data_IF_030878543591
#
_entry.id   IF_030878543591
#
_cell.length_a   1.000
_cell.length_b   1.000
_cell.length_c   1.000
_cell.angle_alpha   90.00
_cell.angle_beta   90.00
_cell.angle_gamma   90.00
#
_symmetry.space_group_name_H-M   'P 1'
#
loop_
_entity.id
_entity.type
_entity.pdbx_description
1 polymer ?
#
# COMPACT_ATOMS: atom_id res chain seq x y z
N UNK A 1 4.92 -4.49 31.73
CA UNK A 1 4.73 -3.77 30.69
C UNK A 1 3.24 -4.24 30.32
N UNK A 2 2.30 -3.73 29.85
CA UNK A 2 1.18 -3.85 29.39
C UNK A 2 0.26 -3.42 28.17
N UNK A 3 -0.29 -4.49 27.29
CA UNK A 3 -1.23 -4.14 26.38
C UNK A 3 -2.24 -3.13 26.10
N UNK A 4 -2.16 -2.22 25.83
CA UNK A 4 -3.98 -1.59 25.86
C UNK A 4 -4.36 -1.53 24.23
N UNK A 5 -5.97 -1.41 24.33
CA UNK A 5 -6.23 -0.72 22.78
C UNK A 5 -5.92 0.63 22.72
N UNK A 6 -5.58 0.76 21.64
CA UNK A 6 -4.97 1.98 20.92
C UNK A 6 -6.68 2.81 20.50
N UNK A 7 -7.51 3.98 21.46
CA UNK A 7 -8.55 4.72 20.98
C UNK A 7 -8.72 5.47 20.49
N UNK A 8 -9.49 6.35 20.37
CA UNK A 8 -9.43 7.96 20.60
C UNK A 8 -9.53 9.04 21.67
N UNK A 9 -9.59 7.78 22.99
CA UNK A 9 -9.40 8.79 24.01
C UNK A 9 -7.35 8.57 24.46
N UNK A 10 -6.91 7.80 23.66
CA UNK A 10 -5.44 7.56 24.52
C UNK A 10 -4.34 7.74 22.70
N UNK A 11 -5.13 7.99 21.58
CA UNK A 11 -4.19 7.66 20.55
C UNK A 11 -3.06 9.18 20.66
N UNK A 12 -3.28 9.96 21.29
CA UNK A 12 -2.32 10.92 21.59
C UNK A 12 -1.17 10.65 22.25
N UNK A 13 -1.43 9.95 22.94
CA UNK A 13 0.00 8.85 23.42
C UNK A 13 1.15 8.12 22.81
N UNK A 14 0.29 7.62 21.68
CA UNK A 14 0.53 6.74 20.96
C UNK A 14 1.60 7.20 19.38
N UNK A 15 0.75 8.87 19.22
CA UNK A 15 0.91 9.10 17.46
C UNK A 15 2.57 8.66 17.62
N UNK A 16 3.45 9.42 18.11
CA UNK A 16 4.80 8.99 17.79
C UNK A 16 4.98 7.77 17.25
N UNK A 17 4.18 7.27 17.45
CA UNK A 17 5.00 5.32 17.00
C UNK A 17 4.23 4.97 16.18
N UNK A 18 3.03 5.69 15.95
CA UNK A 18 2.43 5.68 14.52
C UNK A 18 2.17 6.26 13.28
N UNK A 19 2.50 5.51 12.02
CA UNK A 19 2.98 6.56 10.82
C UNK A 19 1.90 7.57 10.24
N UNK A 20 2.91 8.31 10.19
CA UNK A 20 1.75 10.13 9.42
C UNK A 20 1.28 9.50 8.28
N UNK A 21 -0.09 9.92 8.27
CA UNK A 21 -1.02 9.77 7.15
C UNK A 21 -1.93 8.47 6.98
N UNK A 22 -1.31 7.97 8.20
CA UNK A 22 -2.04 6.40 8.46
C UNK A 22 -3.81 6.71 8.29
N UNK A 23 -4.58 6.03 7.98
CA UNK A 23 -6.20 5.94 8.37
C UNK A 23 -6.23 4.88 9.43
N UNK A 24 -6.37 6.09 10.77
CA UNK A 24 -6.53 4.54 11.70
C UNK A 24 -8.16 3.89 11.84
N UNK A 25 -9.07 4.36 11.22
CA UNK A 25 -9.98 4.13 11.20
C UNK A 25 -10.00 2.76 10.94
N UNK A 26 -9.19 2.27 9.89
CA UNK A 26 -9.18 0.54 9.07
C UNK A 26 -8.45 -0.19 9.82
N UNK A 27 -8.19 -0.02 11.03
CA UNK A 27 -6.82 -0.79 11.44
C UNK A 27 -7.76 -0.98 13.18
N UNK A 28 -7.41 -2.13 13.65
CA UNK A 28 -7.36 -2.33 14.81
C UNK A 28 -5.84 -2.07 15.33
N UNK A 29 -5.92 -1.25 16.71
CA UNK A 29 -4.46 -0.24 17.18
C UNK A 29 -4.21 -1.11 18.37
N UNK A 30 -2.94 -1.56 18.88
CA UNK A 30 -2.94 -1.85 19.72
C UNK A 30 -1.50 -1.01 20.50
N UNK A 31 -1.45 -0.37 21.63
CA UNK A 31 0.28 -0.35 22.39
C UNK A 31 0.46 -0.98 23.36
N UNK A 32 2.09 -1.23 23.58
CA UNK A 32 2.69 -1.65 24.75
C UNK A 32 2.94 -0.38 25.68
N UNK A 33 2.66 -0.40 26.88
CA UNK A 33 3.04 0.37 27.58
C UNK A 33 3.87 -0.30 28.44
N UNK A 34 4.99 0.89 28.79
CA UNK A 34 5.73 0.08 29.97
C UNK A 34 5.74 0.41 31.29
N UNK A 35 6.98 -0.15 32.50
CA UNK A 35 6.35 -0.43 33.62
C UNK A 35 6.76 1.20 34.54
N UNK A 36 7.20 2.46 33.72
CA UNK A 36 7.05 4.23 33.60
C UNK A 36 5.91 4.51 33.43
N UNK A 37 5.23 3.75 32.67
CA UNK A 37 3.51 4.55 32.02
C UNK A 37 3.83 5.44 30.72
N UNK A 38 5.07 5.20 30.27
CA UNK A 38 5.33 5.43 28.67
C UNK A 38 4.87 4.60 27.76
N UNK A 39 4.39 5.05 26.38
CA UNK A 39 4.23 4.28 25.11
C UNK A 39 5.27 3.99 24.36
N UNK A 40 5.56 2.57 24.74
CA UNK A 40 6.64 1.37 24.11
C UNK A 40 6.99 1.07 22.40
N UNK A 41 5.55 0.81 22.72
CA UNK A 41 5.48 0.30 21.05
C UNK A 41 4.30 0.42 20.35
N UNK A 42 3.44 0.28 19.14
CA UNK A 42 2.53 0.65 18.81
C UNK A 42 2.40 -0.90 17.52
N UNK A 43 1.22 -1.49 17.27
CA UNK A 43 1.34 -2.11 16.45
C UNK A 43 -0.54 -1.60 15.46
N UNK A 44 -0.63 -1.73 14.20
CA UNK A 44 -1.95 -1.46 13.72
C UNK A 44 -2.09 -2.92 12.90
N UNK A 45 -3.33 -3.71 12.82
CA UNK A 45 -3.56 -4.76 12.73
C UNK A 45 -5.03 -4.75 11.98
N UNK A 46 -5.00 -5.53 10.33
CA UNK A 46 -6.12 -5.61 9.88
C UNK A 46 -6.23 -7.60 10.12
N UNK A 47 -7.48 -7.45 9.32
CA UNK A 47 -8.03 -8.99 9.62
C UNK A 47 -9.20 -9.03 8.68
N UNK A 48 -9.00 -10.51 8.14
CA UNK A 48 -10.15 -10.70 7.10
C UNK A 48 -10.00 -12.63 7.38
N UNK A 49 -10.93 -12.83 8.21
CA UNK A 49 -11.78 -14.09 8.34
C UNK A 49 -10.68 -15.18 9.42
N UNK A 50 -10.16 -16.09 8.63
CA UNK A 50 -8.97 -17.00 9.87
C UNK A 50 -7.86 -15.97 9.60
N UNK A 51 -7.25 -15.31 9.18
CA UNK A 51 -6.07 -14.61 9.36
C UNK A 51 -5.83 -13.18 9.34
N UNK A 52 -4.85 -13.05 10.65
CA UNK A 52 -4.57 -11.40 11.06
C UNK A 52 -3.48 -11.17 10.52
N UNK A 53 -3.64 -9.98 9.78
CA UNK A 53 -1.97 -9.36 9.34
C UNK A 53 -1.68 -8.24 10.32
N UNK A 54 -0.28 -8.58 10.59
CA UNK A 54 0.61 -7.13 11.59
C UNK A 54 0.61 -5.98 10.37
N UNK A 55 0.15 -4.64 10.20
CA UNK A 55 0.30 -3.98 9.18
C UNK A 55 1.46 -2.45 9.50
N UNK A 56 1.84 -2.55 10.61
CA UNK A 56 2.27 -1.73 11.13
C UNK A 56 3.00 -2.63 12.50
N UNK A 57 4.11 -2.35 12.66
CA UNK A 57 4.93 -2.65 14.31
C UNK A 57 6.08 -2.06 14.10
N UNK A 58 6.10 -0.96 15.30
CA UNK A 58 7.28 -0.13 15.85
C UNK A 58 7.51 0.02 17.13
N UNK A 59 8.93 0.14 17.60
CA UNK A 59 8.92 -0.03 18.89
C UNK A 59 9.58 1.46 19.02
N UNK A 60 9.93 2.20 20.05
CA UNK A 60 10.50 3.70 20.45
C UNK A 60 11.89 2.83 20.25
N UNK A 61 12.47 3.84 19.35
CA UNK A 61 13.49 3.56 19.18
C UNK A 61 14.73 3.44 20.68
N UNK A 62 14.72 4.29 21.59
CA UNK A 62 15.46 4.29 23.04
C UNK A 62 15.18 2.95 23.67
N UNK A 63 14.14 2.21 23.37
CA UNK A 63 12.88 1.20 24.19
C UNK A 63 13.30 0.08 23.34
N UNK A 64 14.04 -0.22 21.80
CA UNK A 64 14.73 -0.78 21.20
C UNK A 64 15.81 -2.40 21.99
N UNK A 65 15.76 -3.31 21.45
CA UNK A 65 16.61 -4.46 22.00
C UNK A 65 16.20 -4.89 23.63
N UNK A 66 15.28 -4.55 23.71
CA UNK A 66 14.20 -4.62 25.00
C UNK A 66 13.46 -5.36 25.31
N UNK A 67 13.39 -6.69 24.42
CA UNK A 67 12.59 -7.49 23.94
C UNK A 67 10.81 -7.31 23.43
N UNK A 68 10.71 -5.65 23.40
CA UNK A 68 9.38 -5.13 23.62
C UNK A 68 8.39 -5.84 22.59
N UNK A 69 9.03 -5.89 21.11
CA UNK A 69 8.13 -6.47 20.19
C UNK A 69 8.51 -8.13 20.26
N UNK A 70 8.85 -8.74 20.67
CA UNK A 70 9.05 -10.12 20.89
C UNK A 70 7.45 -10.61 21.83
N UNK A 71 7.71 -9.90 22.71
CA UNK A 71 6.43 -9.89 23.96
C UNK A 71 5.33 -9.18 23.38
N UNK A 72 4.97 -8.38 22.51
CA UNK A 72 4.17 -7.71 21.79
C UNK A 72 3.45 -8.84 21.14
N UNK A 73 4.18 -9.58 20.08
CA UNK A 73 4.12 -10.64 19.26
C UNK A 73 3.66 -11.80 20.18
N UNK A 74 3.91 -12.19 21.18
CA UNK A 74 3.67 -13.78 22.08
C UNK A 74 2.53 -13.25 22.72
N UNK A 75 1.82 -11.79 22.74
CA UNK A 75 0.52 -11.33 23.94
C UNK A 75 -0.30 -11.02 22.53
N UNK A 76 0.21 -10.77 21.39
CA UNK A 76 -1.37 -10.89 20.27
C UNK A 76 -1.78 -12.25 20.04
N UNK A 77 -0.47 -13.57 20.07
CA UNK A 77 -0.33 -15.11 19.55
C UNK A 77 -1.40 -15.03 21.00
N UNK A 78 -1.18 -15.00 21.99
CA UNK A 78 -2.01 -15.22 23.05
C UNK A 78 -3.61 -15.09 22.92
N UNK A 79 -3.98 -13.58 22.30
CA UNK A 79 -4.72 -13.19 22.57
C UNK A 79 -5.79 -13.72 21.31
N UNK A 80 -5.40 -13.95 20.26
CA UNK A 80 -5.88 -14.41 19.16
C UNK A 80 -6.07 -15.57 18.93
N UNK A 81 -5.32 -16.45 19.77
CA UNK A 81 -5.14 -18.16 19.76
C UNK A 81 -6.45 -18.78 19.57
N UNK A 82 -7.34 -18.71 19.95
CA UNK A 82 -8.87 -19.62 19.89
C UNK A 82 -9.53 -18.70 18.57
N UNK A 83 -9.59 -17.31 18.22
CA UNK A 83 -10.70 -16.49 17.01
C UNK A 83 -9.64 -16.42 16.04
N UNK A 84 -8.15 -16.98 15.92
CA UNK A 84 -7.69 -17.27 14.23
C UNK A 84 -6.66 -17.79 13.71
N UNK A 85 -6.79 -18.13 13.37
CA UNK A 85 -5.42 -19.68 11.97
C UNK A 85 -4.02 -19.08 11.95
N UNK A 86 -4.10 -17.71 12.17
CA UNK A 86 -2.98 -17.68 11.34
C UNK A 86 -2.52 -15.87 11.91
N UNK A 87 -1.42 -15.44 11.98
CA UNK A 87 -0.87 -14.11 11.93
C UNK A 87 0.04 -14.15 10.79
N UNK A 88 -0.02 -12.91 10.21
CA UNK A 88 0.61 -12.76 8.83
C UNK A 88 1.65 -11.12 9.07
N UNK A 89 2.94 -11.09 7.96
CA UNK A 89 3.10 -10.09 8.09
C UNK A 89 3.93 -9.65 6.78
N UNK A 90 3.48 -9.04 6.21
CA UNK A 90 4.75 -8.97 4.98
C UNK A 90 5.29 -7.51 4.61
N UNK A 91 6.65 -7.34 4.88
CA UNK A 91 7.79 -6.59 4.60
C UNK A 91 8.72 -6.61 3.55
N UNK A 92 9.54 -5.29 3.41
CA UNK A 92 10.72 -5.54 2.23
C UNK A 92 11.46 -5.98 2.31
N UNK A 93 12.58 -6.55 1.40
CA UNK A 93 13.68 -7.36 1.92
C UNK A 93 14.79 -6.18 2.44
N UNK A 94 14.70 -4.95 2.31
CA UNK A 94 15.64 -3.98 2.71
C UNK A 94 15.07 -3.53 4.02
N UNK A 95 14.16 -4.09 4.59
CA UNK A 95 13.90 -4.27 6.51
C UNK A 95 15.22 -5.12 7.21
N UNK A 96 16.28 -4.28 7.66
CA UNK A 96 17.47 -4.44 8.35
C UNK A 96 16.80 -5.53 9.82
N UNK A 97 17.09 -6.57 9.86
CA UNK A 97 16.56 -7.56 10.97
C UNK A 97 15.38 -8.16 10.95
N UNK A 98 14.82 -7.86 10.17
CA UNK A 98 13.02 -8.35 10.06
C UNK A 98 12.66 -9.72 9.79
N UNK A 99 14.10 -10.02 8.98
CA UNK A 99 13.93 -11.74 9.17
C UNK A 99 14.40 -12.45 9.82
N UNK A 100 15.36 -12.17 10.67
CA UNK A 100 15.86 -12.70 11.82
C UNK A 100 14.78 -12.53 12.85
N UNK A 101 14.37 -11.53 13.08
CA UNK A 101 12.93 -11.08 14.37
C UNK A 101 12.07 -11.86 13.96
N UNK A 102 11.74 -11.85 12.64
CA UNK A 102 10.43 -12.52 12.44
C UNK A 102 10.68 -14.19 12.69
N UNK A 103 11.32 -14.61 12.39
CA UNK A 103 12.14 -16.33 12.48
C UNK A 103 12.26 -16.68 13.78
N UNK A 104 12.83 -15.88 14.74
CA UNK A 104 12.73 -15.57 16.04
C UNK A 104 11.86 -15.89 17.46
N UNK A 105 11.15 -15.34 16.71
CA UNK A 105 8.99 -15.26 16.98
C UNK A 105 8.16 -16.02 16.74
N UNK A 106 8.72 -17.73 16.00
CA UNK A 106 8.33 -18.36 15.26
C UNK A 106 7.73 -18.12 14.06
N UNK A 107 7.58 -17.46 13.26
CA UNK A 107 7.24 -17.18 11.62
C UNK A 107 8.09 -17.54 10.67
N UNK A 108 7.55 -18.27 10.00
CA UNK A 108 7.49 -18.90 8.81
C UNK A 108 7.43 -18.08 7.46
N UNK A 109 9.26 -18.05 7.28
CA UNK A 109 9.65 -16.59 5.92
C UNK A 109 9.06 -17.43 4.52
N UNK A 110 8.80 -16.74 3.87
CA UNK A 110 8.74 -16.94 2.25
C UNK A 110 8.48 -16.31 1.39
N UNK A 111 9.35 -16.16 -0.03
CA UNK A 111 8.61 -15.10 -0.97
C UNK A 111 7.69 -14.45 -1.14
N UNK A 112 7.53 -13.48 -0.92
CA UNK A 112 6.10 -12.82 -1.84
C UNK A 112 6.83 -12.28 -3.01
N UNK A 113 6.15 -11.17 -3.38
CA UNK A 113 5.71 -10.21 -4.65
C UNK A 113 7.06 -9.53 -4.58
N UNK A 114 7.72 -9.88 -6.05
CA UNK A 114 8.26 -8.70 -6.50
C UNK A 114 8.00 -6.87 -6.28
N UNK A 115 8.92 -6.30 -5.78
CA UNK A 115 8.75 -4.68 -5.63
C UNK A 115 9.87 -4.14 -6.30
N UNK A 116 9.08 -3.12 -6.87
CA UNK A 116 10.24 -1.86 -7.57
C UNK A 116 9.65 -0.77 -7.10
N UNK A 117 10.33 0.18 -6.95
CA UNK A 117 10.54 1.24 -6.26
C UNK A 117 11.55 2.48 -7.74
N UNK A 118 10.90 3.56 -7.65
CA UNK A 118 10.80 4.43 -8.67
C UNK A 118 10.34 5.37 -8.20
N UNK A 119 11.11 6.63 -8.32
CA UNK A 119 10.59 8.00 -8.57
C UNK A 119 9.99 8.70 -9.20
N UNK A 120 8.93 9.52 -8.79
CA UNK A 120 7.97 10.22 -10.52
C UNK A 120 8.65 10.75 -11.01
N UNK A 121 10.00 11.93 -10.81
CA UNK A 121 10.99 12.12 -11.53
C UNK A 121 11.86 11.13 -12.55
N UNK A 122 12.22 9.93 -11.90
CA UNK A 122 12.93 9.34 -12.82
C UNK A 122 11.72 8.59 -13.57
N UNK A 123 10.77 8.09 -13.42
CA UNK A 123 9.89 8.14 -14.05
C UNK A 123 9.54 8.41 -15.28
N UNK A 124 9.42 9.47 -15.10
CA UNK A 124 9.31 10.74 -15.96
C UNK A 124 10.44 10.89 -17.35
N UNK A 125 11.57 10.51 -17.12
CA UNK A 125 12.97 10.65 -17.62
C UNK A 125 12.49 9.22 -18.66
N UNK A 126 12.28 8.00 -18.28
CA UNK A 126 11.90 6.27 -18.84
C UNK A 126 12.11 7.11 -20.10
N UNK A 127 12.46 6.60 -21.34
CA UNK A 127 12.50 6.37 -22.36
C UNK A 127 10.97 5.94 -23.14
N UNK A 128 10.09 5.08 -22.50
CA UNK A 128 8.83 4.37 -22.67
C UNK A 128 8.14 6.18 -22.55
N UNK A 129 8.20 6.45 -21.61
CA UNK A 129 7.18 7.23 -21.01
C UNK A 129 7.57 8.63 -21.90
N UNK A 130 8.59 9.03 -22.18
CA UNK A 130 8.83 10.01 -23.06
C UNK A 130 9.07 9.81 -24.79
N UNK A 131 8.02 8.93 -24.82
CA UNK A 131 7.26 8.48 -26.68
C UNK A 131 5.76 8.29 -26.54
N UNK A 132 5.53 8.59 -24.75
CA UNK A 132 4.20 8.41 -24.93
C UNK A 132 3.62 10.04 -24.81
N UNK A 133 4.34 10.77 -24.20
CA UNK A 133 4.45 12.15 -23.96
C UNK A 133 4.34 12.73 -25.27
N UNK A 134 4.80 11.91 -26.43
CA UNK A 134 4.59 12.69 -27.89
C UNK A 134 3.45 12.38 -28.24
N UNK A 135 2.10 11.40 -27.86
CA UNK A 135 1.16 10.89 -28.39
C UNK A 135 0.34 12.15 -28.16
N UNK A 136 -0.46 12.67 -29.36
CA UNK A 136 -1.83 13.42 -29.18
C UNK A 136 -2.76 12.86 -28.06
N UNK A 137 -3.15 13.72 -27.14
CA UNK A 137 -4.41 13.54 -26.36
C UNK A 137 -5.81 13.47 -26.85
N UNK A 138 -6.06 12.40 -27.21
CA UNK A 138 -7.41 11.59 -27.43
C UNK A 138 -8.53 12.46 -26.62
N UNK A 139 -9.64 13.23 -27.68
CA UNK A 139 -10.53 14.32 -27.47
C UNK A 139 -11.43 13.07 -26.57
N UNK A 140 -11.71 11.82 -27.14
CA UNK A 140 -13.06 10.95 -26.32
C UNK A 140 -12.64 10.08 -25.41
N UNK A 141 -11.37 10.64 -24.72
CA UNK A 141 -10.98 9.80 -23.36
C UNK A 141 -10.65 11.68 -22.09
N UNK A 142 -11.03 11.28 -21.13
CA UNK A 142 -10.57 12.01 -19.93
C UNK A 142 -10.25 11.04 -18.97
N UNK A 143 -8.83 11.61 -18.50
CA UNK A 143 -8.13 11.33 -17.04
C UNK A 143 -9.15 12.50 -15.71
N UNK A 144 -9.15 11.85 -14.95
CA UNK A 144 -10.38 12.31 -13.43
C UNK A 144 -9.34 11.76 -12.30
N UNK A 145 -9.04 12.64 -11.60
CA UNK A 145 -8.73 12.27 -10.04
C UNK A 145 -9.97 12.09 -9.37
N UNK A 146 -9.80 11.41 -8.52
CA UNK A 146 -11.21 10.85 -7.81
C UNK A 146 -11.92 11.16 -7.00
N UNK A 147 -11.26 12.65 -6.08
CA UNK A 147 -12.13 13.56 -5.58
C UNK A 147 -11.99 14.81 -6.21
N UNK A 148 -12.29 14.51 -7.88
CA UNK A 148 -12.72 15.94 -8.86
C UNK A 148 -13.48 15.02 -9.85
N UNK A 149 -13.99 13.95 -9.13
CA UNK A 149 -14.81 13.14 -10.53
C UNK A 149 -16.72 13.77 -10.53
N UNK A 150 -17.04 14.06 -11.70
CA UNK A 150 -18.05 15.08 -11.89
C UNK A 150 -18.77 14.32 -11.31
N UNK A 151 -20.45 14.92 -10.57
CA UNK A 151 -21.08 14.46 -10.63
C UNK A 151 -22.34 13.22 -11.13
N UNK A 152 -22.60 12.15 -10.40
CA UNK A 152 -22.42 10.91 -10.84
C UNK A 152 -21.68 10.01 -11.30
N UNK A 153 -20.64 10.18 -12.11
CA UNK A 153 -19.45 9.37 -12.54
C UNK A 153 -18.70 8.89 -11.22
N UNK A 154 -18.46 9.06 -10.40
CA UNK A 154 -18.24 8.38 -8.38
C UNK A 154 -19.25 7.12 -8.66
N UNK A 155 -20.53 6.94 -8.72
CA UNK A 155 -21.05 5.76 -8.97
C UNK A 155 -20.81 4.59 -9.81
N UNK A 156 -20.70 5.41 -11.18
CA UNK A 156 -20.13 4.33 -12.05
C UNK A 156 -18.71 3.94 -11.89
N UNK A 157 -17.93 4.62 -11.36
CA UNK A 157 -16.57 4.54 -11.14
C UNK A 157 -16.41 2.84 -10.36
N UNK A 158 -17.00 3.31 -9.04
CA UNK A 158 -17.65 2.23 -8.01
C UNK A 158 -17.93 1.16 -8.87
N UNK A 159 -19.14 1.49 -9.81
CA UNK A 159 -19.37 -0.27 -10.38
C UNK A 159 -18.65 -0.56 -11.30
N UNK A 160 -17.22 0.02 -11.82
CA UNK A 160 -16.65 -0.20 -12.73
C UNK A 160 -15.58 -1.16 -11.60
N UNK A 161 -14.78 -0.39 -10.80
CA UNK A 161 -14.00 -1.56 -10.00
C UNK A 161 -14.50 -2.68 -9.30
N UNK A 162 -16.02 -2.77 -8.87
CA UNK A 162 -16.46 -3.73 -8.43
C UNK A 162 -16.90 -4.63 -9.77
N UNK A 163 -17.03 -4.73 -10.99
CA UNK A 163 -16.97 -5.33 -11.58
C UNK A 163 -15.97 -5.82 -12.25
N UNK A 164 -14.36 -5.24 -11.97
CA UNK A 164 -13.34 -5.87 -11.91
C UNK A 164 -12.89 -6.84 -11.18
N UNK A 165 -13.09 -6.35 -9.28
CA UNK A 165 -12.24 -6.95 -8.69
C UNK A 165 -13.38 -8.10 -7.66
N UNK A 166 -14.43 -7.75 -7.65
CA UNK A 166 -15.52 -8.30 -6.99
C UNK A 166 -15.98 -7.37 -5.88
N UNK A 167 -14.96 -6.57 -5.57
CA UNK A 167 -15.22 -5.69 -4.57
C UNK A 167 -15.10 -3.98 -4.52
N UNK A 168 -15.52 -3.15 -3.63
CA UNK A 168 -14.81 -1.54 -3.28
C UNK A 168 -14.48 -1.71 -2.84
N UNK A 169 -13.01 -1.95 -1.64
CA UNK A 169 -12.63 -2.15 -0.45
C UNK A 169 -11.55 -1.19 -0.76
N UNK A 170 -10.58 -1.61 -1.98
CA UNK A 170 -9.58 -0.53 -2.53
C UNK A 170 -10.00 1.03 -2.77
N UNK A 171 -11.00 1.54 -2.60
CA UNK A 171 -11.73 2.84 -2.66
C UNK A 171 -11.68 3.33 -1.84
N UNK A 172 -11.62 2.85 -0.38
CA UNK A 172 -12.07 3.43 1.17
C UNK A 172 -10.59 3.54 1.52
N UNK A 173 -8.94 2.93 0.95
CA UNK A 173 -7.69 2.63 1.19
C UNK A 173 -6.89 3.90 0.10
N UNK A 174 -7.30 4.23 -1.08
CA UNK A 174 -6.28 5.12 -1.97
C UNK A 174 -6.57 6.42 -1.70
N UNK A 175 -5.80 7.24 -1.82
CA UNK A 175 -5.66 8.16 -1.96
C UNK A 175 -6.69 9.12 -3.35
N UNK A 176 -7.59 9.64 -3.14
CA UNK A 176 -8.57 9.91 -3.86
C UNK A 176 -7.57 11.39 -4.82
N UNK A 177 -7.28 11.95 -4.26
CA UNK A 177 -6.76 13.23 -5.01
C UNK A 177 -5.25 12.76 -5.79
N UNK A 178 -4.36 11.23 -5.92
CA UNK A 178 -3.89 11.18 -6.85
C UNK A 178 -4.43 9.97 -7.10
N UNK A 179 -4.94 8.94 -7.05
CA UNK A 179 -5.66 8.12 -7.73
C UNK A 179 -6.69 8.49 -9.06
N UNK A 180 -6.83 7.89 -10.00
CA UNK A 180 -6.88 8.18 -11.17
C UNK A 180 -7.69 7.53 -12.20
N UNK A 181 -8.96 7.58 -12.86
CA UNK A 181 -9.77 6.58 -13.72
C UNK A 181 -10.15 7.63 -14.82
N UNK A 182 -9.61 6.92 -16.05
CA UNK A 182 -10.35 7.32 -16.93
C UNK A 182 -11.54 6.98 -17.79
N UNK A 183 -12.18 7.47 -18.47
CA UNK A 183 -13.45 7.80 -18.73
C UNK A 183 -13.38 7.67 -20.42
N UNK A 184 -13.98 7.01 -21.32
CA UNK A 184 -14.73 7.37 -22.53
C UNK A 184 -15.77 7.84 -22.42
N UNK A 185 -15.82 8.96 -22.95
CA UNK A 185 -16.67 10.20 -22.71
C UNK A 185 -17.95 10.16 -24.17
N UNK A 186 -17.86 9.22 -25.14
CA UNK A 186 -19.08 8.83 -25.84
C UNK A 186 -19.75 7.70 -24.97
N UNK A 187 -19.25 6.82 -24.66
CA UNK A 187 -19.47 5.12 -23.83
C UNK A 187 -20.35 6.15 -22.87
N UNK A 188 -19.50 7.08 -21.80
CA UNK A 188 -19.95 7.08 -20.46
C UNK A 188 -19.64 6.02 -19.57
N UNK A 189 -18.39 5.28 -19.75
CA UNK A 189 -17.85 4.01 -19.51
C UNK A 189 -16.31 4.09 -18.68
N UNK A 190 -15.97 3.49 -17.81
CA UNK A 190 -14.70 3.57 -17.27
C UNK A 190 -14.03 2.52 -17.92
N UNK A 191 -12.99 3.08 -18.25
CA UNK A 191 -12.18 1.86 -19.34
C UNK A 191 -10.88 1.47 -18.68
N UNK A 192 -10.10 2.71 -17.63
CA UNK A 192 -8.89 2.15 -16.56
C UNK A 192 -8.73 2.68 -15.47
N UNK A 193 -7.93 2.53 -14.49
CA UNK A 193 -7.58 3.63 -13.37
C UNK A 193 -6.45 2.77 -12.94
N UNK A 194 -5.96 3.84 -12.16
CA UNK A 194 -4.85 3.28 -10.95
C UNK A 194 -5.30 4.10 -9.84
N UNK A 195 -5.43 2.76 -8.67
CA UNK A 195 -5.71 3.49 -7.26
C UNK A 195 -4.18 3.24 -6.78
N UNK A 196 -4.31 4.62 -6.09
CA UNK A 196 -2.81 4.39 -5.28
C UNK A 196 -2.70 4.49 -3.05
N UNK A 197 -2.11 4.02 -2.63
CA UNK A 197 -2.65 4.22 -1.26
C UNK A 197 -1.44 5.14 -0.87
N UNK A 198 -1.82 6.44 0.02
CA UNK A 198 -0.32 6.33 0.57
C UNK A 198 0.01 5.63 1.97
N UNK A 199 1.89 5.45 1.91
CA UNK A 199 2.09 4.92 2.49
C UNK A 199 2.90 5.40 3.78
N UNK A 200 3.42 6.78 3.32
CA UNK A 200 4.16 7.51 4.23
C UNK A 200 4.16 8.98 3.35
N UNK A 201 5.12 10.03 3.90
CA UNK A 201 4.52 11.53 3.22
C UNK A 201 5.67 11.09 1.85
N UNK A 202 6.64 10.57 1.69
CA UNK A 202 7.39 10.47 0.24
C UNK A 202 7.00 8.92 -0.25
N UNK A 203 6.30 8.24 -0.14
CA UNK A 203 5.97 7.18 -0.34
C UNK A 203 4.82 6.59 -0.51
N UNK A 204 4.21 6.31 -2.09
CA UNK A 204 2.98 5.89 -2.44
C UNK A 204 3.10 4.46 -2.85
N UNK A 205 1.93 3.88 -2.69
CA UNK A 205 1.61 2.41 -3.27
C UNK A 205 0.76 2.28 -4.54
N UNK A 206 1.13 2.02 -5.84
CA UNK A 206 0.68 1.33 -6.47
C UNK A 206 -0.40 0.31 -6.47
N UNK A 207 -1.96 0.33 -5.65
CA UNK A 207 -2.36 -0.68 -4.74
C UNK A 207 -3.46 -1.55 -6.52
N UNK A 208 -3.78 -0.78 -7.06
CA UNK A 208 -4.91 -1.61 -8.34
C UNK A 208 -4.37 -0.65 -9.37
N UNK A 209 -4.00 -1.55 -10.34
CA UNK A 209 -3.72 -1.01 -11.76
C UNK A 209 -5.08 -2.06 -12.61
N UNK A 210 -5.84 -0.86 -13.76
CA UNK A 210 -7.05 -1.78 -13.87
C UNK A 210 -7.16 -1.60 -15.67
N UNK A 211 -7.78 -2.33 -16.47
CA UNK A 211 -7.76 -1.52 -17.87
C UNK A 211 -8.27 -2.81 -18.59
N UNK A 212 -9.47 -2.35 -19.52
CA UNK A 212 -10.41 -2.65 -20.19
C UNK A 212 -9.77 -2.75 -21.88
N UNK A 213 -9.33 -1.60 -21.53
CA UNK A 213 -8.83 -1.00 -23.01
C UNK A 213 -7.42 -2.03 -23.54
N UNK A 214 -6.74 -0.94 -24.61
CA UNK A 214 -5.39 -1.69 -25.17
C UNK A 214 -4.07 -1.30 -24.68
N UNK A 215 -3.26 -1.82 -25.05
CA UNK A 215 -2.25 -1.17 -24.22
C UNK A 215 -1.75 0.66 -24.41
N UNK A 216 -2.17 1.15 -25.12
CA UNK A 216 -2.12 2.36 -25.55
C UNK A 216 -3.06 3.36 -24.21
N UNK A 217 -4.02 2.65 -23.83
CA UNK A 217 -4.85 3.62 -22.70
C UNK A 217 -4.09 3.24 -21.56
N UNK A 218 -3.45 2.17 -21.30
CA UNK A 218 -2.17 1.89 -20.31
C UNK A 218 -1.59 3.25 -20.12
N UNK A 219 -0.38 3.10 -21.24
CA UNK A 219 0.32 4.24 -21.71
C UNK A 219 -0.09 5.72 -21.67
N UNK A 220 -1.21 5.95 -21.88
CA UNK A 220 -2.17 6.80 -21.49
C UNK A 220 -2.31 7.12 -19.94
N UNK A 221 -2.56 6.24 -19.25
CA UNK A 221 -3.24 6.39 -17.72
C UNK A 221 -2.11 6.45 -16.82
N UNK A 222 -0.98 5.80 -16.86
CA UNK A 222 0.39 6.15 -16.58
C UNK A 222 1.04 7.04 -16.99
N UNK A 223 0.59 7.66 -18.11
CA UNK A 223 1.45 9.51 -18.21
C UNK A 223 0.78 10.12 -17.39
N UNK A 224 -0.62 9.90 -17.43
CA UNK A 224 -1.18 10.95 -17.41
C UNK A 224 -1.72 11.32 -15.68
N UNK A 225 -0.93 10.04 -14.73
CA UNK A 225 -0.99 9.91 -13.65
C UNK A 225 0.32 10.13 -13.39
N UNK A 226 1.52 9.92 -13.66
CA UNK A 226 2.60 10.92 -13.66
C UNK A 226 2.78 12.55 -13.63
N UNK A 227 2.41 12.77 -15.05
CA UNK A 227 2.06 14.60 -14.82
C UNK A 227 1.10 15.06 -13.77
N UNK A 228 -0.20 14.12 -13.36
CA UNK A 228 -1.08 14.71 -12.57
C UNK A 228 0.17 15.20 -10.91
N UNK A 229 1.07 13.88 -10.92
CA UNK A 229 1.89 14.03 -9.92
C UNK A 229 3.25 15.10 -9.66
N UNK A 230 3.45 15.19 -10.50
CA UNK A 230 4.59 16.34 -11.29
C UNK A 230 3.85 17.66 -11.08
N UNK A 231 2.66 18.01 -11.44
CA UNK A 231 1.58 18.93 -11.19
C UNK A 231 0.95 19.16 -9.98
N UNK A 232 1.51 18.29 -8.87
CA UNK A 232 1.29 18.41 -7.53
C UNK A 232 2.39 18.48 -6.74
N UNK A 233 3.63 19.28 -7.30
CA UNK A 233 4.98 19.15 -6.62
C UNK A 233 5.09 17.55 -5.66
N UNK A 234 4.87 16.13 -6.32
CA UNK A 234 5.30 15.47 -6.14
C UNK A 234 6.56 14.72 -6.92
N UNK A 235 6.91 15.03 -7.73
CA UNK A 235 8.23 14.83 -8.37
C UNK A 235 9.13 13.91 -7.63
N UNK A 236 9.72 14.28 -6.45
CA UNK A 236 10.72 13.22 -5.01
C UNK A 236 9.97 11.76 -4.70
N UNK A 237 8.43 12.14 -4.89
CA UNK A 237 8.05 10.73 -4.16
C UNK A 237 8.35 9.39 -4.72
N UNK A 238 8.48 8.47 -4.01
CA UNK A 238 9.04 7.37 -4.50
C UNK A 238 7.34 6.26 -4.35
N UNK A 239 7.17 6.21 -5.85
CA UNK A 239 6.78 4.73 -6.01
C UNK A 239 6.26 3.28 -6.06
N UNK A 240 5.95 3.01 -5.15
CA UNK A 240 6.01 1.66 -4.99
C UNK A 240 5.33 0.80 -5.58
N UNK A 241 5.41 -0.42 -6.51
CA UNK A 241 4.47 -1.32 -7.17
C UNK A 241 4.86 -3.04 -6.63
N UNK A 242 4.47 -3.21 -6.33
CA UNK A 242 4.10 -4.64 -5.48
C UNK A 242 3.56 -5.64 -6.82
N UNK A 243 4.14 -6.80 -7.10
CA UNK A 243 3.67 -7.60 -7.99
C UNK A 243 2.51 -8.92 -7.31
N UNK A 244 1.26 -7.91 -6.77
CA UNK A 244 -0.09 -8.72 -6.49
C UNK A 244 -0.77 -9.15 -7.58
N UNK A 245 -0.68 -8.76 -8.57
CA UNK A 245 -1.01 -9.82 -9.68
C UNK A 245 -0.31 -9.29 -11.15
N UNK A 246 -0.31 -10.36 -11.74
CA UNK A 246 0.01 -10.82 -13.10
C UNK A 246 0.16 -9.53 -14.08
N UNK A 247 -0.67 -8.75 -13.99
CA UNK A 247 -0.63 -7.25 -14.67
C UNK A 247 0.05 -6.18 -14.12
N UNK A 248 0.23 -6.17 -12.80
CA UNK A 248 0.81 -5.17 -12.00
C UNK A 248 2.38 -5.67 -12.38
N UNK A 249 2.59 -7.05 -12.09
CA UNK A 249 4.43 -7.48 -13.01
C UNK A 249 4.51 -6.62 -14.12
N UNK A 250 3.91 -7.70 -15.31
CA UNK A 250 4.19 -7.85 -16.50
C UNK A 250 4.00 -6.03 -16.87
N UNK A 251 3.32 -4.93 -16.19
CA UNK A 251 3.28 -3.91 -15.97
C UNK A 251 4.75 -3.32 -15.91
N UNK A 252 4.92 -3.08 -14.52
CA UNK A 252 6.13 -2.91 -13.63
C UNK A 252 7.79 -3.45 -14.77
N UNK A 253 7.47 -4.72 -14.88
CA UNK A 253 8.25 -5.18 -16.62
C UNK A 253 8.53 -4.14 -17.60
N UNK A 254 7.55 -3.60 -18.06
CA UNK A 254 7.02 -3.48 -19.40
C UNK A 254 7.82 -1.68 -19.20
N UNK A 255 7.56 -1.42 -18.41
CA UNK A 255 7.68 0.25 -17.87
C UNK A 255 9.65 0.44 -17.15
N UNK A 256 9.95 -0.53 -16.73
CA UNK A 256 11.19 -0.49 -16.42
C UNK A 256 11.87 -1.03 -16.63
N UNK A 257 11.76 -2.09 -17.38
CA UNK A 257 12.63 -3.17 -18.44
C UNK A 257 13.07 -3.96 -17.05
N UNK A 258 14.46 -4.41 -17.31
CA UNK A 258 14.94 -5.47 -17.23
C UNK A 258 16.40 -4.60 -16.11
N UNK A 259 15.99 -3.15 -15.91
CA UNK A 259 16.37 -2.35 -15.12
C UNK A 259 16.74 -2.37 -13.66
N UNK A 260 17.70 -3.68 -13.46
CA UNK A 260 17.63 -4.47 -11.74
C UNK A 260 17.75 -2.75 -10.70
N UNK A 261 18.38 -2.06 -11.18
CA UNK A 261 18.31 -0.21 -10.06
C UNK A 261 16.71 0.22 -9.70
N UNK A 262 16.02 -0.57 -10.05
CA UNK A 262 14.81 -0.08 -9.93
C UNK A 262 13.77 -1.24 -8.66
N UNK A 263 14.19 -2.67 -9.18
CA UNK A 263 13.62 -3.74 -8.26
C UNK A 263 14.62 -4.11 -6.93
N UNK A 264 13.73 -3.57 -6.22
CA UNK A 264 14.33 -3.32 -4.66
C UNK A 264 14.31 -5.02 -4.30
N UNK A 265 13.76 -6.65 -5.07
CA UNK A 265 13.79 -7.94 -4.54
C UNK A 265 12.27 -8.56 -4.67
N UNK A 266 11.70 -9.22 -3.86
CA UNK A 266 10.85 -9.84 -2.91
C UNK A 266 10.31 -9.06 -1.89
N UNK A 267 8.87 -8.97 -1.61
CA UNK A 267 8.36 -8.93 0.06
C UNK A 267 8.68 -10.16 0.61
N UNK A 268 8.85 -10.07 1.65
CA UNK A 268 8.96 -11.05 2.50
C UNK A 268 7.59 -11.42 3.17
N UNK A 269 6.67 -12.65 2.74
CA UNK A 269 5.51 -12.85 3.23
C UNK A 269 6.11 -13.69 4.17
N UNK A 270 6.01 -13.58 5.91
CA UNK A 270 5.70 -14.67 7.40
C UNK A 270 4.59 -14.45 7.56
N UNK A 271 4.38 -16.30 8.27
CA UNK A 271 3.06 -15.99 8.94
C UNK A 271 3.94 -17.12 10.17
N UNK A 272 3.11 -17.11 11.61
CA UNK A 272 3.16 -17.96 12.17
C UNK A 272 1.37 -18.55 12.37
N UNK A 273 1.66 -19.56 12.53
CA UNK A 273 0.14 -20.71 12.80
C UNK A 273 0.12 -20.30 14.03
N UNK A 274 -0.98 -20.34 14.52
CA UNK A 274 -1.82 -20.28 15.90
C UNK A 274 -2.44 -21.61 16.31
N UNK A 275 -2.73 -22.77 15.61
CA UNK A 275 -3.12 -23.86 15.88
C UNK A 275 -2.03 -24.72 15.53
#
# INVERSE_FOLDING_TARGET
MEITRITKENIEYFLPLLPEGMDFSRYSLLGLIGDDDEAVAAMALSGTGAMVEIEWLYVDHEKRRRGAASLFLQLLSEAFQDEVEAICVSYPPDLDGADEFFYSNGFFQTEGDAVWLITVKDALELPEIKKIKKLKERQDIKAYTLDKLPGGLGRLFKQFVREETGDTLLLDSCDPAVSIGIIDTEKMEFNSCILVDRLAESRYQISLLLNRGNGILVAYLIYAFLELCEKKDLSDITLQFAAVNEHVERFAQTLLGDNEDFLKGRLTYSVRSLR
#
